data_IF_890467901052
#
_entry.id   IF_890467901052
#
_cell.length_a   1.000
_cell.length_b   1.000
_cell.length_c   1.000
_cell.angle_alpha   90.00
_cell.angle_beta   90.00
_cell.angle_gamma   90.00
#
_symmetry.space_group_name_H-M   'P 1'
#
loop_
_entity.id
_entity.type
_entity.pdbx_description
1 polymer ?
#
# COMPACT_ATOMS: atom_id res chain seq x y z
N UNK A 1 -72.82 12.12 33.30
CA UNK A 1 -71.97 10.91 33.45
C UNK A 1 -70.76 10.86 32.53
N UNK A 2 -69.88 10.37 32.21
CA UNK A 2 -68.40 9.90 31.89
C UNK A 2 -68.43 10.95 30.19
N UNK A 3 -66.94 10.95 30.39
CA UNK A 3 -65.49 10.27 29.62
C UNK A 3 -66.00 9.83 28.49
N UNK A 4 -65.16 10.06 27.58
CA UNK A 4 -63.73 10.57 27.23
C UNK A 4 -63.55 10.98 26.02
N UNK A 5 -62.58 11.12 25.10
CA UNK A 5 -61.04 11.77 25.28
C UNK A 5 -60.49 12.82 24.90
N UNK A 6 -59.29 13.15 25.34
CA UNK A 6 -58.26 14.18 24.39
C UNK A 6 -57.03 13.47 23.72
N UNK A 7 -57.14 13.07 22.38
CA UNK A 7 -55.94 13.22 21.65
C UNK A 7 -55.48 13.85 20.89
N UNK A 8 -54.46 15.05 21.30
CA UNK A 8 -53.44 15.42 20.69
C UNK A 8 -52.71 14.97 20.21
N UNK A 9 -53.03 15.12 18.37
CA UNK A 9 -51.97 15.03 17.47
C UNK A 9 -50.88 15.70 17.15
N UNK A 10 -49.62 15.89 18.23
CA UNK A 10 -48.46 16.65 18.21
C UNK A 10 -48.03 15.79 16.82
N UNK A 11 -48.24 16.94 15.40
CA UNK A 11 -47.42 16.51 14.47
C UNK A 11 -46.42 17.30 14.71
N UNK A 12 -45.03 16.32 14.91
CA UNK A 12 -43.49 16.35 14.94
C UNK A 12 -42.69 16.57 13.80
N UNK A 13 -42.74 17.99 13.39
CA UNK A 13 -41.60 18.75 12.71
C UNK A 13 -40.52 18.12 12.93
N UNK A 14 -39.81 16.71 11.99
CA UNK A 14 -38.81 16.51 12.44
C UNK A 14 -37.77 17.41 11.51
N UNK A 15 -37.19 17.99 11.24
CA UNK A 15 -36.11 18.78 10.54
C UNK A 15 -35.11 17.54 9.84
N UNK A 16 -34.98 17.79 8.57
CA UNK A 16 -33.81 16.69 8.17
C UNK A 16 -32.72 17.85 8.53
N UNK A 17 -31.76 17.46 9.40
CA UNK A 17 -30.31 18.11 9.31
C UNK A 17 -29.27 17.11 7.94
N UNK A 18 -30.10 18.19 7.26
CA UNK A 18 -28.90 17.60 6.36
C UNK A 18 -27.48 17.93 6.48
N UNK A 19 -27.04 17.39 6.88
CA UNK A 19 -24.93 17.63 6.72
C UNK A 19 -24.73 17.52 5.52
N UNK A 20 -24.42 18.89 5.00
CA UNK A 20 -23.95 19.45 3.78
C UNK A 20 -22.43 19.67 4.09
N UNK A 21 -21.98 17.81 3.65
CA UNK A 21 -20.85 17.48 3.52
C UNK A 21 -19.91 18.37 2.59
N UNK A 22 -19.72 19.45 2.83
CA UNK A 22 -18.68 20.34 1.73
C UNK A 22 -17.46 19.31 1.24
N UNK A 23 -17.59 18.76 0.39
CA UNK A 23 -16.51 18.09 0.34
C UNK A 23 -15.75 19.14 -1.22
N UNK A 24 -14.43 19.70 -0.41
CA UNK A 24 -13.79 20.75 -1.02
C UNK A 24 -12.63 19.87 -2.02
N UNK A 25 -13.83 20.25 -3.06
CA UNK A 25 -12.66 19.36 -4.20
C UNK A 25 -12.01 21.08 -4.58
N UNK A 26 -10.72 20.46 -4.60
CA UNK A 26 -9.85 21.63 -4.85
C UNK A 26 -9.47 22.10 -6.44
N UNK A 27 -10.00 22.88 -6.98
CA UNK A 27 -9.80 23.10 -8.24
C UNK A 27 -8.37 24.00 -9.04
N UNK A 28 -7.87 23.02 -9.01
CA UNK A 28 -6.38 23.01 -9.30
C UNK A 28 -6.93 23.65 -10.87
N UNK A 29 -6.69 24.77 -11.28
CA UNK A 29 -6.53 26.00 -12.24
C UNK A 29 -5.66 25.81 -13.11
N UNK A 30 -5.31 24.42 -14.37
CA UNK A 30 -4.25 24.61 -14.66
C UNK A 30 -3.83 25.60 -16.10
N UNK A 31 -2.79 26.53 -15.27
CA UNK A 31 -2.40 27.67 -15.80
C UNK A 31 -1.87 26.85 -17.67
N UNK A 32 -1.99 27.71 -18.12
CA UNK A 32 -1.12 27.05 -19.41
C UNK A 32 0.48 27.45 -19.60
N UNK A 33 1.62 26.47 -19.50
CA UNK A 33 2.58 27.16 -19.17
C UNK A 33 4.05 25.57 -19.05
N UNK A 34 4.69 25.72 -19.85
CA UNK A 34 5.45 24.68 -19.89
C UNK A 34 6.66 23.81 -18.72
N UNK A 35 6.06 22.45 -19.15
CA UNK A 35 6.67 21.38 -18.07
C UNK A 35 6.19 21.62 -16.71
N UNK A 36 5.54 20.22 -16.38
CA UNK A 36 5.51 19.88 -14.86
C UNK A 36 6.45 19.73 -13.95
N UNK A 37 7.49 20.57 -13.57
CA UNK A 37 8.14 20.51 -12.62
C UNK A 37 7.87 20.60 -11.24
N UNK A 38 7.93 18.84 -10.48
CA UNK A 38 7.55 18.51 -9.44
C UNK A 38 7.05 19.36 -8.51
N UNK A 39 6.26 19.37 -8.04
CA UNK A 39 5.82 20.66 -7.11
C UNK A 39 6.31 20.01 -5.59
N UNK A 40 7.34 20.60 -4.62
CA UNK A 40 8.13 19.81 -3.80
C UNK A 40 6.85 20.09 -2.54
N UNK A 41 6.51 19.29 -1.69
CA UNK A 41 5.37 19.53 -0.91
C UNK A 41 5.96 19.13 0.69
N UNK A 42 4.94 19.96 1.85
CA UNK A 42 5.59 19.59 3.02
C UNK A 42 5.14 18.25 3.43
N UNK A 43 6.49 16.98 3.80
CA UNK A 43 5.58 16.14 3.94
C UNK A 43 5.78 16.26 5.47
N UNK A 44 4.58 15.00 6.01
CA UNK A 44 4.31 15.01 7.39
C UNK A 44 4.22 13.65 7.22
N UNK A 45 5.37 12.69 8.29
CA UNK A 45 5.23 11.45 8.51
C UNK A 45 4.40 11.07 9.68
N UNK A 46 3.30 10.36 9.64
CA UNK A 46 2.49 10.41 11.30
C UNK A 46 3.09 8.65 11.88
N UNK A 47 4.11 9.04 13.39
CA UNK A 47 4.45 8.52 13.79
C UNK A 47 3.35 6.79 14.16
N UNK A 48 2.48 7.11 13.78
CA UNK A 48 1.23 6.14 13.85
C UNK A 48 1.06 4.71 13.48
N UNK A 49 2.01 4.83 11.70
CA UNK A 49 1.95 3.90 10.54
C UNK A 49 3.56 3.19 11.24
N UNK A 50 4.31 3.99 11.66
CA UNK A 50 5.65 2.95 12.05
C UNK A 50 5.35 1.45 12.70
N UNK A 51 4.40 0.97 13.50
CA UNK A 51 3.86 0.12 14.20
C UNK A 51 3.47 -0.97 12.89
N UNK A 52 2.99 -0.56 12.15
CA UNK A 52 2.45 -1.56 11.32
C UNK A 52 3.13 -2.12 10.13
N UNK A 53 4.45 -0.78 9.85
CA UNK A 53 6.03 -1.25 9.17
C UNK A 53 6.60 -2.72 9.46
N UNK A 54 6.60 -2.68 11.23
CA UNK A 54 7.02 -3.79 11.34
C UNK A 54 6.23 -5.31 12.25
N UNK A 55 5.02 -5.96 11.56
CA UNK A 55 4.28 -6.99 11.70
C UNK A 55 4.98 -7.83 11.09
N UNK A 56 6.23 -8.95 11.72
CA UNK A 56 7.09 -9.22 10.76
C UNK A 56 6.01 -10.98 10.67
N UNK A 57 4.95 -11.46 11.15
CA UNK A 57 4.75 -12.56 11.28
C UNK A 57 4.31 -12.67 9.68
N UNK A 58 5.73 -14.28 9.24
CA UNK A 58 5.39 -14.86 8.48
C UNK A 58 4.38 -15.67 8.67
N UNK A 59 3.19 -15.40 8.03
CA UNK A 59 1.71 -16.51 7.35
C UNK A 59 2.34 -17.35 7.28
N UNK A 60 1.42 -18.40 8.36
CA UNK A 60 1.27 -20.00 7.54
C UNK A 60 1.08 -20.65 6.38
N UNK A 61 0.43 -20.08 5.28
CA UNK A 61 -0.31 -20.02 4.03
C UNK A 61 1.49 -19.98 3.40
N UNK A 62 2.49 -19.18 3.88
CA UNK A 62 3.94 -19.69 2.21
C UNK A 62 4.30 -20.70 3.08
N UNK A 63 4.03 -21.56 4.18
CA UNK A 63 4.37 -23.19 3.89
C UNK A 63 3.55 -23.97 3.97
N UNK A 64 2.14 -23.37 4.27
CA UNK A 64 0.60 -24.21 3.39
C UNK A 64 0.51 -23.99 1.99
N UNK A 65 0.74 -23.51 1.05
CA UNK A 65 0.91 -23.33 -0.06
C UNK A 65 1.47 -24.23 -1.02
N UNK A 66 0.67 -24.56 -2.18
CA UNK A 66 1.31 -26.07 -3.21
C UNK A 66 2.55 -24.82 -4.06
N UNK A 67 2.93 -23.79 -3.89
CA UNK A 67 4.07 -23.07 -4.34
C UNK A 67 4.83 -22.51 -3.12
N UNK A 68 5.04 -22.87 -2.73
CA UNK A 68 5.78 -22.35 -0.87
C UNK A 68 6.99 -21.46 -1.12
N UNK A 69 6.74 -20.13 -0.20
CA UNK A 69 7.75 -19.64 -0.16
C UNK A 69 8.16 -18.56 0.94
N UNK A 70 9.90 -18.48 1.11
CA UNK A 70 10.38 -18.29 2.31
C UNK A 70 10.52 -16.71 2.13
N UNK A 71 11.15 -15.47 2.95
CA UNK A 71 10.91 -14.10 2.93
C UNK A 71 12.56 -13.74 2.78
N UNK A 72 12.70 -12.85 1.92
CA UNK A 72 14.28 -12.35 2.14
C UNK A 72 14.46 -10.88 2.12
N UNK A 73 14.41 -9.96 3.33
CA UNK A 73 14.49 -8.36 3.62
C UNK A 73 15.72 -7.92 2.90
N UNK A 74 14.75 -7.48 1.92
CA UNK A 74 15.36 -5.83 1.54
C UNK A 74 15.91 -4.88 1.96
N UNK A 75 17.28 -4.26 2.55
CA UNK A 75 17.11 -3.17 3.68
C UNK A 75 17.90 -2.04 2.85
N UNK A 76 17.36 -1.58 2.44
CA UNK A 76 17.89 -0.07 2.12
C UNK A 76 18.11 1.23 2.79
N UNK A 77 18.79 1.69 3.48
CA UNK A 77 19.14 2.96 4.55
C UNK A 77 18.86 3.89 3.98
N UNK A 78 18.84 4.12 2.45
CA UNK A 78 18.20 5.39 1.73
C UNK A 78 16.62 5.84 1.61
N UNK A 79 16.06 4.63 2.02
CA UNK A 79 14.35 4.74 2.18
C UNK A 79 13.57 4.63 2.98
N UNK A 80 11.76 4.62 2.64
CA UNK A 80 11.09 4.35 3.86
C UNK A 80 9.86 3.87 3.12
N UNK A 81 9.61 2.29 3.53
CA UNK A 81 10.70 2.00 4.66
C UNK A 81 11.50 0.99 4.72
N UNK A 82 12.61 1.13 5.48
CA UNK A 82 14.18 1.02 4.95
C UNK A 82 14.06 -0.74 4.70
N UNK A 83 13.55 -1.59 5.21
CA UNK A 83 13.28 -3.16 4.91
C UNK A 83 11.94 -3.25 4.70
N UNK A 84 11.99 -4.40 3.68
CA UNK A 84 11.46 -4.88 3.13
C UNK A 84 10.91 -5.94 2.70
N UNK A 85 9.59 -6.60 2.98
CA UNK A 85 9.89 -8.49 3.03
C UNK A 85 9.83 -8.57 1.29
N UNK A 86 10.53 -9.77 0.80
CA UNK A 86 10.54 -10.39 -0.30
C UNK A 86 10.08 -11.58 -0.35
N UNK A 87 9.27 -12.13 -1.19
CA UNK A 87 9.08 -13.32 -1.45
C UNK A 87 9.79 -14.08 -2.40
N UNK A 88 10.67 -15.83 -1.98
CA UNK A 88 11.11 -16.31 -3.07
C UNK A 88 10.54 -17.82 -2.78
N UNK A 89 10.11 -17.92 -3.82
CA UNK A 89 9.67 -19.34 -3.90
C UNK A 89 11.20 -20.88 -3.56
N UNK A 90 10.54 -21.71 -2.98
CA UNK A 90 11.34 -22.57 -2.96
C UNK A 90 11.46 -23.24 -3.49
N UNK A 91 10.53 -23.74 -4.80
CA UNK A 91 10.10 -24.94 -5.43
C UNK A 91 10.47 -24.12 -6.65
N UNK A 92 10.21 -24.87 -8.61
CA UNK A 92 10.11 -24.38 -9.94
C UNK A 92 8.57 -24.45 -9.89
N UNK A 93 8.20 -25.59 -9.44
CA UNK A 93 7.24 -26.27 -9.36
C UNK A 93 5.90 -26.22 -8.24
N UNK A 94 4.66 -26.20 -8.22
CA UNK A 94 4.14 -26.85 -7.61
C UNK A 94 4.06 -28.16 -6.74
N UNK A 95 3.84 -28.13 -5.81
CA UNK A 95 3.81 -29.34 -4.63
C UNK A 95 2.75 -30.24 -4.83
N UNK A 96 3.19 -31.61 -4.93
CA UNK A 96 1.47 -32.58 -5.56
C UNK A 96 1.13 -32.70 -4.37
N UNK A 97 -0.29 -32.72 -4.30
CA UNK A 97 -0.96 -33.49 -3.42
C UNK A 97 -0.78 -34.57 -2.37
N UNK A 98 -0.27 -35.87 -3.32
CA UNK A 98 -0.05 -36.80 -3.21
C UNK A 98 1.17 -37.23 -2.62
N UNK A 99 1.87 -36.42 -2.62
CA UNK A 99 3.07 -36.22 -1.77
C UNK A 99 4.64 -36.97 -2.22
N UNK A 100 4.71 -36.58 -3.52
CA UNK A 100 5.40 -37.06 -4.68
C UNK A 100 6.53 -36.28 -5.13
N UNK A 101 6.76 -34.67 -4.35
CA UNK A 101 7.43 -33.84 -4.88
C UNK A 101 6.65 -32.83 -5.73
N UNK A 102 7.14 -32.13 -6.80
CA UNK A 102 6.67 -31.12 -7.91
C UNK A 102 6.46 -31.51 -8.88
N UNK A 103 4.71 -31.57 -9.19
CA UNK A 103 4.21 -31.59 -10.41
C UNK A 103 4.88 -31.11 -11.41
N UNK A 104 5.40 -31.73 -12.34
CA UNK A 104 5.77 -31.59 -13.87
C UNK A 104 4.80 -30.53 -14.85
N UNK A 105 3.55 -30.86 -14.50
CA UNK A 105 2.65 -29.80 -15.54
C UNK A 105 2.40 -28.50 -14.91
N UNK A 106 2.71 -27.99 -13.57
CA UNK A 106 2.12 -26.75 -13.05
C UNK A 106 3.56 -26.31 -12.27
N UNK A 107 3.82 -24.54 -12.26
CA UNK A 107 4.98 -24.13 -12.51
C UNK A 107 4.62 -23.76 -11.27
N UNK A 108 5.53 -23.08 -9.97
CA UNK A 108 5.43 -22.19 -9.17
C UNK A 108 5.74 -20.66 -9.66
N UNK A 109 4.99 -19.85 -9.45
CA UNK A 109 5.21 -18.23 -10.22
C UNK A 109 5.14 -17.22 -8.99
N UNK A 110 6.54 -16.37 -8.99
CA UNK A 110 6.35 -15.14 -8.12
C UNK A 110 5.17 -14.03 -8.40
N UNK A 111 3.77 -13.74 -7.21
CA UNK A 111 3.51 -12.50 -7.43
C UNK A 111 4.04 -11.38 -6.89
N UNK A 112 4.10 -10.26 -7.97
CA UNK A 112 4.74 -9.11 -7.79
C UNK A 112 3.19 -8.22 -6.95
N UNK A 113 3.74 -7.15 -6.58
CA UNK A 113 3.19 -6.24 -6.27
C UNK A 113 3.94 -4.77 -6.57
N UNK A 114 3.21 -3.61 -6.69
CA UNK A 114 3.93 -2.11 -6.95
C UNK A 114 3.78 -1.14 -5.39
N UNK A 115 4.78 -1.05 -4.70
CA UNK A 115 4.64 -0.56 -3.60
C UNK A 115 5.44 0.81 -3.48
N UNK A 116 4.71 1.97 -2.91
CA UNK A 116 4.85 3.47 -3.01
C UNK A 116 6.18 3.39 -1.75
N UNK A 117 7.06 4.19 -1.92
CA UNK A 117 8.24 4.23 -1.16
C UNK A 117 8.96 5.55 -1.06
N UNK A 118 9.29 6.16 -0.17
CA UNK A 118 10.07 7.34 -0.15
C UNK A 118 11.97 7.20 -0.05
N UNK A 119 12.42 7.67 -1.10
CA UNK A 119 13.94 8.08 -1.40
C UNK A 119 14.50 9.02 -0.30
N UNK A 120 15.32 8.92 0.31
CA UNK A 120 15.95 10.09 0.92
C UNK A 120 17.11 11.03 -0.57
N UNK A 121 17.18 12.00 -1.18
CA UNK A 121 18.14 12.45 -1.80
C UNK A 121 18.91 13.32 -1.08
N UNK A 122 20.41 13.79 -1.32
CA UNK A 122 21.02 14.54 -1.21
C UNK A 122 20.46 15.93 -1.35
N UNK A 123 19.90 16.75 -0.65
CA UNK A 123 19.97 18.54 -0.72
C UNK A 123 20.84 18.79 -1.71
N UNK A 124 20.82 19.64 -2.89
CA UNK A 124 21.62 20.60 -3.68
C UNK A 124 21.72 21.71 -2.79
N UNK A 125 23.09 21.88 -2.05
CA UNK A 125 22.98 22.94 -1.54
C UNK A 125 23.49 24.51 -2.59
N UNK A 126 23.18 25.48 -2.39
CA UNK A 126 23.76 26.94 -2.74
C UNK A 126 24.92 27.40 -2.09
N UNK A 127 25.99 27.53 -3.06
CA UNK A 127 27.44 27.52 -2.89
C UNK A 127 27.68 28.70 -1.34
N UNK A 128 26.45 29.65 -1.22
CA UNK A 128 26.53 30.74 -0.86
C UNK A 128 26.37 30.60 0.65
N UNK A 129 25.66 29.41 0.98
CA UNK A 129 25.43 29.58 2.66
C UNK A 129 26.02 28.24 3.75
N UNK A 130 27.22 29.01 4.29
CA UNK A 130 27.83 28.38 5.56
C UNK A 130 27.37 28.61 6.85
N UNK A 131 26.35 27.19 6.91
CA UNK A 131 25.43 27.73 7.71
C UNK A 131 25.39 25.91 8.53
N UNK A 132 25.41 25.76 9.97
CA UNK A 132 24.78 24.38 10.11
C UNK A 132 25.19 23.34 9.27
N UNK A 133 26.41 22.60 9.56
CA UNK A 133 26.86 21.27 9.10
C UNK A 133 25.65 20.31 9.62
N UNK A 134 25.34 19.59 8.60
CA UNK A 134 24.36 18.57 8.44
C UNK A 134 23.93 18.29 7.27
N UNK A 135 23.91 17.06 7.34
CA UNK A 135 23.65 16.24 5.32
C UNK A 135 22.01 16.47 5.48
N UNK A 136 21.13 17.60 5.08
CA UNK A 136 20.30 17.82 4.93
C UNK A 136 19.57 17.06 3.65
N UNK A 137 18.73 15.57 3.33
CA UNK A 137 17.99 15.35 2.68
C UNK A 137 16.75 16.10 2.56
N UNK A 138 16.52 15.18 1.32
CA UNK A 138 14.60 15.81 1.04
C UNK A 138 13.86 14.28 0.41
N UNK A 139 13.09 14.00 0.74
CA UNK A 139 12.55 12.46 0.40
C UNK A 139 11.73 12.99 -1.03
N UNK A 140 12.16 12.06 -2.26
CA UNK A 140 11.46 11.68 -3.16
C UNK A 140 10.59 10.72 -3.18
N UNK A 141 8.99 10.30 -3.74
CA UNK A 141 8.37 9.92 -3.53
C UNK A 141 8.89 8.89 -5.05
N UNK A 142 9.07 7.66 -5.03
CA UNK A 142 9.05 6.62 -5.74
C UNK A 142 7.86 5.45 -5.78
N UNK A 143 8.16 4.27 -6.85
CA UNK A 143 7.67 2.91 -7.08
C UNK A 143 8.74 1.68 -6.90
N UNK A 144 8.43 0.94 -6.21
CA UNK A 144 9.75 -0.11 -6.29
C UNK A 144 8.58 -2.09 -6.64
N UNK A 145 9.10 -2.33 -7.20
CA UNK A 145 8.37 -3.53 -7.13
C UNK A 145 8.87 -5.04 -6.32
N UNK A 146 7.90 -5.34 -5.69
CA UNK A 146 7.62 -6.66 -4.69
C UNK A 146 7.51 -7.50 -4.75
N UNK A 147 7.71 -8.81 -4.62
CA UNK A 147 7.53 -10.03 -4.53
C UNK A 147 6.68 -10.46 -3.33
N UNK A 148 5.48 -10.65 -3.15
CA UNK A 148 4.05 -10.77 -2.09
C UNK A 148 4.60 -12.36 -1.00
N UNK A 149 4.47 -13.19 -2.38
CA UNK A 149 4.39 -14.39 -2.38
C UNK A 149 4.66 -15.03 -3.60
N UNK A 150 4.35 -16.81 -3.51
CA UNK A 150 4.00 -17.52 -4.68
C UNK A 150 3.21 -18.12 -5.12
N UNK A 151 2.58 -18.10 -6.52
CA UNK A 151 1.33 -18.89 -7.26
C UNK A 151 1.44 -19.99 -7.64
N UNK A 152 0.66 -21.49 -7.80
CA UNK A 152 0.92 -22.24 -8.59
C UNK A 152 0.48 -21.86 -9.99
N UNK A 153 0.58 -22.34 -11.21
CA UNK A 153 -0.24 -21.73 -12.82
C UNK A 153 0.20 -23.13 -13.54
N UNK A 154 -0.92 -22.76 -14.48
CA UNK A 154 -0.56 -23.68 -15.58
C UNK A 154 0.94 -23.21 -16.54
N UNK A 155 1.36 -23.90 -17.30
CA UNK A 155 1.99 -23.14 -18.60
C UNK A 155 1.47 -22.45 -19.14
N UNK A 156 0.73 -23.03 -20.11
CA UNK A 156 -0.87 -22.53 -20.97
C UNK A 156 -1.95 -21.86 -20.57
N UNK A 157 -2.12 -20.53 -21.03
CA UNK A 157 -3.04 -19.95 -20.59
C UNK A 157 -4.52 -20.57 -21.28
N UNK A 158 -5.36 -20.76 -19.95
CA UNK A 158 -6.81 -21.10 -20.75
C UNK A 158 -7.73 -19.93 -20.98
N UNK A 159 -8.58 -19.62 -21.98
CA UNK A 159 -9.25 -19.15 -22.06
C UNK A 159 -10.59 -19.06 -21.13
N UNK A 160 -11.41 -17.67 -20.64
CA UNK A 160 -12.18 -17.57 -19.87
C UNK A 160 -13.46 -17.57 -21.02
N UNK A 161 -14.65 -18.26 -21.19
CA UNK A 161 -15.57 -18.25 -21.91
C UNK A 161 -16.61 -17.65 -21.10
#
# INVERSE_FOLDING_TARGET
MLLVLRVLLVVGLATPLHAARRDQAVSVKLGNGTGLRGKTVRLVLDPSVQSHISSRSASSIANMSLSPWTYRESCVTSRLPMRISQAKCLTTGCLSLQGGGEDAALEAKPIQYQVLVLHRVPRQRPNNKRGRKGKKYDFRLGMEVITVGCTCVRPSVIPQR
#
